data_IF_170653524089
#
_entry.id   IF_170653524089
#
_cell.length_a   1.000
_cell.length_b   1.000
_cell.length_c   1.000
_cell.angle_alpha   90.00
_cell.angle_beta   90.00
_cell.angle_gamma   90.00
#
_symmetry.space_group_name_H-M   'P 1'
#
loop_
_entity.id
_entity.type
_entity.pdbx_description
1 polymer ?
#
# COMPACT_ATOMS: atom_id res chain seq x y z
N UNK A 1 -5.38 0.82 -28.83
CA UNK A 1 -4.01 1.39 -27.19
C UNK A 1 -5.19 1.36 -26.17
N UNK A 2 -5.91 2.62 -26.37
CA UNK A 2 -6.78 3.06 -25.09
C UNK A 2 -7.61 1.60 -24.68
N UNK A 3 -8.45 0.70 -25.04
CA UNK A 3 -9.53 -0.26 -24.62
C UNK A 3 -8.25 -1.58 -24.01
N UNK A 4 -6.88 -1.35 -24.28
CA UNK A 4 -6.58 -2.58 -23.90
C UNK A 4 -5.47 -2.22 -22.37
N UNK A 5 -5.35 -0.55 -22.46
CA UNK A 5 -5.11 -0.28 -21.41
C UNK A 5 -6.54 -0.01 -19.77
N UNK A 6 -7.19 0.44 -20.93
CA UNK A 6 -8.17 -0.13 -19.66
C UNK A 6 -8.45 -1.51 -19.12
N UNK A 7 -8.38 -2.48 -19.95
CA UNK A 7 -8.30 -3.66 -19.63
C UNK A 7 -7.69 -4.02 -18.67
N UNK A 8 -5.83 -3.70 -18.60
CA UNK A 8 -4.69 -3.87 -17.85
C UNK A 8 -5.17 -3.43 -16.35
N UNK A 9 -5.80 -2.44 -16.73
CA UNK A 9 -5.79 -1.30 -14.99
C UNK A 9 -7.35 -1.98 -14.65
N UNK A 10 -8.27 -2.60 -15.54
CA UNK A 10 -8.99 -3.47 -14.49
C UNK A 10 -9.06 -4.44 -14.00
N UNK A 11 -8.14 -5.20 -14.74
CA UNK A 11 -7.64 -6.72 -13.97
C UNK A 11 -7.16 -6.53 -12.91
N UNK A 12 -5.74 -5.65 -13.28
CA UNK A 12 -4.94 -4.86 -11.92
C UNK A 12 -5.82 -4.90 -10.50
N UNK A 13 -6.67 -4.14 -10.39
CA UNK A 13 -7.53 -3.59 -9.56
C UNK A 13 -8.72 -4.51 -9.31
N UNK A 14 -9.05 -4.99 -10.15
CA UNK A 14 -10.11 -6.56 -9.32
C UNK A 14 -9.07 -7.56 -8.58
N UNK A 15 -7.79 -8.06 -9.01
CA UNK A 15 -7.25 -8.73 -8.59
C UNK A 15 -6.42 -8.02 -7.11
N UNK A 16 -6.71 -6.76 -6.88
CA UNK A 16 -5.58 -5.73 -5.76
C UNK A 16 -7.03 -6.10 -4.70
N UNK A 17 -8.41 -5.18 -5.74
CA UNK A 17 -9.23 -5.25 -4.59
C UNK A 17 -10.02 -6.53 -4.19
N UNK A 18 -9.45 -8.04 -4.82
CA UNK A 18 -9.71 -9.01 -4.22
C UNK A 18 -8.76 -9.71 -3.51
N UNK A 19 -7.58 -9.26 -3.21
CA UNK A 19 -6.77 -9.11 -2.41
C UNK A 19 -7.10 -8.93 -1.17
N UNK A 20 -7.63 -7.34 -0.93
CA UNK A 20 -7.75 -6.28 -0.50
C UNK A 20 -8.76 -7.46 0.44
N UNK A 21 -10.28 -7.83 -0.34
CA UNK A 21 -11.14 -8.21 0.55
C UNK A 21 -11.02 -9.24 1.11
N UNK A 22 -9.86 -10.54 1.08
CA UNK A 22 -9.38 -11.48 1.60
C UNK A 22 -8.78 -11.24 2.76
N UNK A 23 -7.95 -9.90 2.69
CA UNK A 23 -6.94 -10.16 3.82
C UNK A 23 -7.34 -8.57 4.63
N UNK A 24 -8.04 -7.89 4.02
CA UNK A 24 -7.99 -6.67 4.53
C UNK A 24 -7.00 -5.36 4.23
N UNK A 25 -5.99 -5.52 3.76
CA UNK A 25 -5.03 -4.81 3.62
C UNK A 25 -4.66 -5.21 1.72
N UNK A 26 -3.46 -4.37 1.08
CA UNK A 26 -2.91 -4.76 0.01
C UNK A 26 -3.38 -4.40 -1.01
N UNK A 27 -4.32 -4.07 -1.75
CA UNK A 27 -5.16 -2.83 -2.70
C UNK A 27 -3.83 -2.19 -3.22
N UNK A 28 -3.17 -1.00 -2.55
CA UNK A 28 -2.07 -0.32 -2.74
C UNK A 28 -1.15 -1.39 -3.23
N UNK A 29 -0.50 -1.81 -2.38
CA UNK A 29 1.00 -3.12 -2.58
C UNK A 29 0.45 -3.83 -3.85
N UNK A 30 -0.72 -4.57 -4.08
CA UNK A 30 -0.86 -5.48 -5.26
C UNK A 30 -0.93 -4.78 -6.42
N UNK A 31 -2.00 -3.42 -6.59
CA UNK A 31 -1.85 -2.70 -8.04
C UNK A 31 -0.58 -1.95 -8.29
N UNK A 32 0.87 -1.59 -7.30
CA UNK A 32 1.61 -0.82 -7.57
C UNK A 32 2.97 -1.44 -7.86
N UNK A 33 2.83 -3.21 -7.01
CA UNK A 33 3.51 -4.12 -7.89
C UNK A 33 3.12 -4.53 -9.33
N UNK A 34 1.67 -4.13 -10.06
CA UNK A 34 1.70 -4.82 -10.80
C UNK A 34 1.87 -3.87 -12.18
N UNK A 35 1.59 -2.45 -11.78
CA UNK A 35 1.23 -1.06 -12.32
C UNK A 35 3.00 -1.14 -12.70
N UNK A 36 4.04 -1.11 -11.72
CA UNK A 36 4.81 -0.52 -11.52
C UNK A 36 5.74 -1.42 -12.69
N UNK A 37 4.93 -2.76 -13.34
CA UNK A 37 6.03 -3.68 -14.42
C UNK A 37 5.75 -2.90 -15.82
N UNK A 38 4.31 -2.06 -15.76
CA UNK A 38 4.04 -1.30 -16.89
C UNK A 38 4.57 -0.15 -17.70
N UNK A 39 3.99 0.89 -16.32
CA UNK A 39 4.49 2.31 -16.18
C UNK A 39 5.50 2.77 -14.91
N UNK A 40 5.91 4.14 -14.50
CA UNK A 40 6.36 4.95 -13.54
C UNK A 40 5.92 4.45 -12.40
N UNK A 41 6.34 4.60 -11.19
CA UNK A 41 5.89 4.32 -9.79
C UNK A 41 4.51 5.42 -9.50
N UNK A 42 4.69 6.93 -9.86
CA UNK A 42 4.41 7.56 -9.68
C UNK A 42 2.53 7.82 -10.62
N UNK A 43 3.18 7.26 -11.96
CA UNK A 43 1.49 6.89 -12.91
C UNK A 43 0.68 5.73 -12.24
N UNK A 44 1.28 4.67 -11.52
CA UNK A 44 0.42 3.49 -11.11
C UNK A 44 -0.17 4.18 -9.68
N UNK A 45 0.43 5.34 -8.82
CA UNK A 45 0.09 5.90 -7.49
C UNK A 45 -1.00 6.91 -7.86
N UNK A 46 -0.96 7.54 -8.89
CA UNK A 46 -2.02 8.50 -9.36
C UNK A 46 -3.58 7.41 -9.64
N UNK A 47 -3.14 6.41 -10.34
CA UNK A 47 -4.56 5.62 -10.94
C UNK A 47 -5.25 4.80 -9.27
N UNK A 48 -3.99 4.43 -7.96
CA UNK A 48 -4.47 3.67 -7.08
C UNK A 48 -4.97 4.73 -6.20
N UNK A 49 -4.48 5.83 -5.94
CA UNK A 49 -5.09 7.49 -5.08
C UNK A 49 -6.41 6.86 -4.89
N UNK A 50 -7.44 6.77 -5.97
CA UNK A 50 -9.00 7.32 -5.58
C UNK A 50 -9.17 5.67 -5.02
N UNK A 51 -9.16 4.72 -5.94
CA UNK A 51 -9.66 3.26 -5.53
C UNK A 51 -9.14 2.99 -3.51
N UNK A 52 -7.56 3.82 -3.99
CA UNK A 52 -7.36 3.57 -2.13
C UNK A 52 -8.11 3.94 -1.06
N UNK A 53 -8.37 5.22 -1.72
CA UNK A 53 -9.32 6.59 -0.60
C UNK A 53 -10.72 5.89 0.03
N UNK A 54 -11.12 5.21 -1.48
CA UNK A 54 -12.72 4.85 -1.56
C UNK A 54 -12.97 3.54 -0.37
N UNK A 55 -11.78 2.31 -1.04
CA UNK A 55 -11.94 1.07 -0.33
C UNK A 55 -11.69 0.69 1.40
N UNK A 56 -10.75 2.02 1.63
CA UNK A 56 -10.53 2.03 2.89
C UNK A 56 -11.34 3.03 3.80
N UNK A 57 -12.52 3.89 3.29
CA UNK A 57 -13.44 4.52 3.55
C UNK A 57 -13.99 4.03 4.47
N UNK A 58 -14.52 2.89 4.58
CA UNK A 58 -15.81 1.68 4.97
C UNK A 58 -14.46 1.17 6.46
N UNK A 59 -13.39 1.30 6.39
CA UNK A 59 -12.48 0.31 7.29
C UNK A 59 -12.35 1.69 8.58
N UNK A 60 -12.09 2.44 8.20
CA UNK A 60 -12.41 4.02 9.29
C UNK A 60 -13.50 4.25 10.40
N UNK A 61 -14.37 3.30 9.67
CA UNK A 61 -15.39 3.30 10.55
C UNK A 61 -15.62 1.84 11.91
N UNK A 62 -15.90 2.61 13.23
CA UNK A 62 -15.63 1.89 14.33
C UNK A 62 -15.47 2.59 15.42
N UNK A 63 -15.51 2.17 16.78
CA UNK A 63 -15.77 2.55 17.43
C UNK A 63 -14.31 2.97 18.93
N UNK A 64 -13.34 2.51 17.88
CA UNK A 64 -11.83 2.42 18.64
C UNK A 64 -11.31 4.21 17.96
N UNK A 65 -11.85 5.15 17.67
CA UNK A 65 -10.97 5.95 17.32
C UNK A 65 -10.03 6.47 18.40
N UNK A 66 -10.99 6.91 19.55
CA UNK A 66 -10.10 7.74 20.84
C UNK A 66 -8.62 6.93 21.09
N UNK A 67 -8.82 5.52 20.90
CA UNK A 67 -7.78 4.52 20.88
C UNK A 67 -6.57 4.27 20.71
N UNK A 68 -7.36 4.69 19.26
CA UNK A 68 -6.03 4.74 18.11
C UNK A 68 -5.24 6.07 17.65
N UNK A 69 -6.02 6.63 18.09
CA UNK A 69 -5.62 8.49 18.12
C UNK A 69 -4.64 8.25 18.68
N UNK A 70 -5.00 8.17 19.83
CA UNK A 70 -3.83 8.09 21.28
C UNK A 70 -2.67 7.29 20.99
N UNK A 71 -2.58 6.02 20.26
CA UNK A 71 -1.17 5.32 19.93
C UNK A 71 -0.95 5.43 18.93
N UNK A 72 -1.22 5.47 17.99
CA UNK A 72 -0.98 5.63 16.56
C UNK A 72 -0.43 6.90 15.78
N UNK A 73 -0.88 8.54 16.93
CA UNK A 73 -0.52 9.75 16.05
C UNK A 73 0.87 9.90 15.84
N UNK A 74 2.14 9.55 16.25
CA UNK A 74 3.45 9.37 16.29
C UNK A 74 3.62 9.04 14.66
N UNK A 75 3.28 7.93 14.86
CA UNK A 75 3.34 6.95 13.15
C UNK A 75 2.34 7.90 12.29
N UNK A 76 1.25 8.27 12.31
CA UNK A 76 0.65 8.86 11.35
C UNK A 76 1.47 10.36 10.84
N UNK A 77 1.84 11.08 12.35
CA UNK A 77 2.73 12.04 12.19
C UNK A 77 3.75 12.16 11.29
N UNK A 78 4.68 10.95 11.68
CA UNK A 78 6.45 10.48 11.24
C UNK A 78 5.76 10.72 9.66
N UNK A 79 4.97 9.29 9.25
CA UNK A 79 4.43 9.10 8.14
C UNK A 79 3.74 10.35 7.03
N UNK A 80 3.27 11.12 7.46
CA UNK A 80 2.89 12.24 7.22
C UNK A 80 4.14 13.13 6.40
N UNK A 81 5.21 13.68 7.38
CA UNK A 81 6.04 14.83 7.34
C UNK A 81 7.12 13.90 6.53
N UNK A 82 7.33 12.89 6.80
CA UNK A 82 8.43 12.11 5.68
C UNK A 82 7.78 12.27 4.67
N UNK A 83 6.77 11.82 4.55
CA UNK A 83 6.38 11.45 3.33
C UNK A 83 6.02 12.92 2.39
N UNK A 84 5.22 13.97 3.11
CA UNK A 84 5.55 15.49 2.66
C UNK A 84 6.57 15.99 1.97
N UNK A 85 7.81 15.99 3.02
CA UNK A 85 8.97 16.60 2.81
C UNK A 85 10.02 16.09 2.69
N UNK A 86 10.02 14.46 2.47
CA UNK A 86 11.10 13.54 2.10
C UNK A 86 11.72 14.18 1.00
N UNK A 87 13.29 14.52 0.69
CA UNK A 87 14.29 15.11 -0.18
C UNK A 87 14.08 13.84 -1.56
N UNK A 88 13.49 12.56 -1.80
CA UNK A 88 13.14 11.99 -2.37
C UNK A 88 12.02 11.70 -2.89
N UNK A 89 11.78 11.97 -4.46
CA UNK A 89 10.48 11.53 -4.91
C UNK A 89 10.28 10.10 -5.84
N UNK A 90 9.71 8.95 -6.18
CA UNK A 90 9.10 8.68 -7.59
C UNK A 90 9.45 9.25 -8.30
N UNK A 91 8.65 10.61 -8.60
CA UNK A 91 9.05 11.51 -9.94
C UNK A 91 10.34 12.12 -10.23
N UNK A 92 11.36 11.95 -9.14
CA UNK A 92 12.49 12.41 -9.38
C UNK A 92 13.20 11.82 -10.02
N UNK A 93 13.24 10.41 -9.42
CA UNK A 93 14.43 9.47 -9.75
C UNK A 93 14.51 8.93 -11.49
N UNK A 94 15.34 9.12 -12.40
CA UNK A 94 15.48 9.18 -13.89
C UNK A 94 15.92 7.58 -13.59
N UNK A 95 15.58 7.34 -15.15
CA UNK A 95 16.02 6.20 -15.50
C UNK A 95 15.58 4.64 -14.90
N UNK A 96 14.67 4.37 -14.42
CA UNK A 96 13.98 3.21 -14.01
C UNK A 96 14.47 2.99 -12.76
N UNK A 97 15.07 3.84 -12.01
CA UNK A 97 15.18 3.82 -10.57
C UNK A 97 14.89 3.45 -9.59
N UNK A 98 12.92 4.06 -9.78
CA UNK A 98 12.01 4.53 -8.81
C UNK A 98 11.22 2.93 -9.34
N UNK A 99 11.56 2.21 -9.79
CA UNK A 99 10.78 0.99 -10.31
C UNK A 99 11.92 -0.55 -9.54
N UNK A 100 13.07 -0.03 -9.94
CA UNK A 100 13.96 -0.75 -8.98
C UNK A 100 14.00 -0.77 -7.29
N UNK A 101 13.46 0.77 -6.51
CA UNK A 101 13.37 1.00 -5.42
C UNK A 101 12.21 0.10 -5.03
N UNK A 102 11.46 0.49 -5.61
CA UNK A 102 9.74 -0.34 -5.64
C UNK A 102 10.51 -1.87 -5.75
N UNK A 103 10.79 -2.57 -6.60
CA UNK A 103 11.35 -3.89 -6.61
C UNK A 103 12.23 -4.43 -5.63
N UNK A 104 12.77 -3.36 -5.14
CA UNK A 104 13.39 -3.80 -3.74
C UNK A 104 12.71 -3.83 -2.46
N UNK A 105 11.83 -3.14 -1.95
CA UNK A 105 10.75 -2.91 -1.03
C UNK A 105 9.72 -4.15 -1.17
N UNK A 106 9.44 -4.49 -2.36
CA UNK A 106 8.46 -5.85 -2.28
C UNK A 106 9.54 -6.85 -2.22
N UNK A 107 10.58 -7.30 -2.47
CA UNK A 107 11.74 -7.90 -1.78
C UNK A 107 12.05 -8.22 -0.37
N UNK A 108 11.51 -7.02 0.15
CA UNK A 108 11.93 -6.85 1.07
C UNK A 108 10.50 -7.05 1.95
N UNK A 109 9.85 -6.92 1.34
CA UNK A 109 8.29 -7.48 2.43
C UNK A 109 7.83 -8.85 1.86
N UNK A 110 8.32 -8.98 0.77
CA UNK A 110 7.89 -10.55 0.54
C UNK A 110 9.06 -11.61 1.47
N UNK A 111 10.65 -11.18 1.81
CA UNK A 111 10.93 -12.16 2.33
C UNK A 111 10.17 -11.68 3.69
N UNK A 112 10.16 -10.70 4.16
CA UNK A 112 9.61 -10.74 5.37
C UNK A 112 8.31 -11.22 6.15
N UNK A 113 7.64 -11.54 4.87
CA UNK A 113 6.20 -12.30 5.16
C UNK A 113 6.17 -13.60 4.94
N UNK A 114 7.05 -14.00 4.00
CA UNK A 114 7.58 -15.60 4.17
C UNK A 114 8.57 -16.31 5.65
N UNK A 115 9.09 -15.40 5.44
CA UNK A 115 10.18 -15.55 7.32
C UNK A 115 8.74 -15.62 8.47
N UNK A 116 8.39 -15.35 8.72
CA UNK A 116 7.21 -14.67 9.62
C UNK A 116 7.89 -14.42 10.97
N UNK A 117 8.64 -13.11 11.18
CA UNK A 117 9.17 -13.02 12.30
C UNK A 117 8.47 -13.30 13.44
N UNK A 118 8.72 -13.74 14.60
CA UNK A 118 7.80 -13.38 15.79
C UNK A 118 8.14 -11.44 16.04
N UNK A 119 6.90 -10.85 16.39
CA UNK A 119 7.16 -9.27 16.74
C UNK A 119 7.05 -9.50 18.39
N UNK A 120 8.04 -8.34 18.65
CA UNK A 120 8.69 -8.44 19.70
C UNK A 120 7.42 -7.82 20.52
N UNK A 121 7.14 -7.72 21.92
CA UNK A 121 6.42 -6.67 23.02
C UNK A 121 6.94 -5.50 22.81
N UNK A 122 6.35 -4.62 22.20
CA UNK A 122 7.08 -3.15 22.40
C UNK A 122 6.47 -2.48 23.76
N UNK A 123 5.75 -3.32 24.42
CA UNK A 123 5.66 -1.82 25.69
C UNK A 123 5.66 -0.55 25.66
N UNK A 124 6.61 0.02 26.74
CA UNK A 124 6.61 1.43 26.99
C UNK A 124 7.27 2.26 25.83
N UNK A 125 7.66 1.25 25.02
CA UNK A 125 8.64 1.92 23.04
C UNK A 125 7.91 1.85 22.07
N UNK A 126 6.33 1.70 22.80
CA UNK A 126 5.59 1.81 21.16
C UNK A 126 5.62 3.03 20.34
N UNK A 127 5.43 4.21 21.31
CA UNK A 127 5.35 5.70 20.61
C UNK A 127 6.49 5.87 19.57
N UNK A 128 7.57 5.23 20.10
CA UNK A 128 8.53 5.89 19.69
C UNK A 128 8.80 4.69 18.15
N UNK A 129 8.89 3.64 18.56
CA UNK A 129 8.65 2.60 17.48
C UNK A 129 8.02 3.13 16.23
N UNK A 130 6.37 3.48 16.75
CA UNK A 130 5.28 3.76 15.87
C UNK A 130 6.03 5.02 14.75
N UNK A 131 6.84 6.43 15.28
CA UNK A 131 7.37 7.53 14.68
C UNK A 131 8.14 6.87 14.16
N UNK A 132 9.05 5.97 14.36
CA UNK A 132 10.05 5.39 13.32
C UNK A 132 9.69 4.67 12.37
N UNK A 133 8.66 3.55 12.68
CA UNK A 133 7.90 3.06 11.59
C UNK A 133 7.20 3.70 11.01
N UNK A 134 6.14 4.71 11.04
CA UNK A 134 5.77 6.02 10.33
C UNK A 134 6.22 6.87 9.63
N UNK A 135 7.69 7.27 9.73
CA UNK A 135 9.01 7.94 8.81
C UNK A 135 9.64 7.31 7.74
N UNK A 136 10.16 6.10 8.47
CA UNK A 136 10.63 5.30 7.24
C UNK A 136 9.09 4.92 6.77
N UNK A 137 8.10 3.98 6.62
CA UNK A 137 7.17 4.04 6.07
C UNK A 137 6.75 5.13 4.91
N UNK A 138 7.27 6.39 5.28
CA UNK A 138 6.79 7.59 4.85
C UNK A 138 7.43 7.88 3.49
N UNK A 139 8.88 7.82 4.08
CA UNK A 139 10.37 7.89 2.92
C UNK A 139 9.89 6.74 2.00
N UNK A 140 9.26 5.44 2.85
CA UNK A 140 9.24 3.99 0.83
C UNK A 140 7.75 4.82 0.37
N UNK A 141 6.80 5.18 0.87
CA UNK A 141 5.78 6.26 0.32
C UNK A 141 6.10 7.15 -0.61
N UNK A 142 7.26 7.40 -0.06
CA UNK A 142 7.10 8.97 -1.27
C UNK A 142 8.50 8.45 -2.47
N UNK A 143 9.22 7.69 -2.20
CA UNK A 143 10.07 6.72 -2.80
C UNK A 143 9.64 5.98 -4.32
N UNK A 144 8.26 5.37 -3.43
CA UNK A 144 7.63 4.15 -4.54
C UNK A 144 5.93 4.29 -4.67
N UNK A 145 5.39 4.77 -4.00
CA UNK A 145 4.29 4.54 -3.57
C UNK A 145 3.76 3.65 -2.94
N UNK A 146 4.06 3.06 -2.33
CA UNK A 146 3.96 2.02 -1.23
C UNK A 146 4.34 2.08 -0.19
N UNK A 147 3.01 1.83 1.04
CA UNK A 147 2.94 2.34 2.28
C UNK A 147 2.92 1.08 3.75
N UNK A 148 3.31 -0.16 3.20
CA UNK A 148 3.29 -1.25 3.94
C UNK A 148 4.13 -1.64 5.17
N UNK A 149 5.44 -1.43 4.88
CA UNK A 149 6.55 -2.09 5.72
C UNK A 149 7.27 -0.62 5.75
N UNK A 150 7.53 -0.17 6.98
CA UNK A 150 7.79 -1.02 8.09
C UNK A 150 6.40 -0.61 9.48
N UNK A 151 5.02 0.02 8.58
CA UNK A 151 3.89 0.64 9.47
C UNK A 151 3.02 -0.86 9.73
N UNK A 152 2.78 -1.49 8.61
CA UNK A 152 1.71 -2.92 9.47
C UNK A 152 2.52 -3.72 9.83
N UNK A 153 3.64 -4.21 9.93
CA UNK A 153 4.71 -5.09 10.87
C UNK A 153 4.22 -4.60 12.35
N UNK A 154 4.68 -3.16 12.41
CA UNK A 154 4.52 -2.38 13.79
C UNK A 154 3.12 -2.70 14.20
N UNK A 155 2.07 -1.93 13.66
CA UNK A 155 0.27 -2.50 13.97
C UNK A 155 0.39 -3.76 14.18
N UNK A 156 0.76 -4.86 13.15
CA UNK A 156 0.58 -6.07 14.32
C UNK A 156 1.36 -6.82 15.56
N UNK A 157 2.61 -5.69 15.78
CA UNK A 157 3.47 -5.80 16.99
C UNK A 157 2.87 -5.45 18.33
N UNK A 158 1.89 -4.32 17.86
CA UNK A 158 0.74 -3.93 19.10
C UNK A 158 -0.39 -4.83 19.31
N UNK A 159 -0.54 -5.75 19.04
CA UNK A 159 -1.62 -7.04 18.97
C UNK A 159 -2.97 -6.61 19.44
N UNK A 160 -3.62 -5.24 18.53
CA UNK A 160 -4.43 -4.80 18.73
C UNK A 160 -5.71 -5.94 18.34
N UNK A 161 -7.06 -5.95 19.27
CA UNK A 161 -8.21 -6.75 19.12
C UNK A 161 -8.54 -6.29 17.32
N UNK A 162 -9.33 -7.78 16.77
CA UNK A 162 -9.22 -7.49 15.65
C UNK A 162 -9.99 -6.30 14.89
N UNK A 163 -11.05 -6.16 15.50
CA UNK A 163 -11.42 -4.61 14.97
C UNK A 163 -10.66 -3.23 15.14
N UNK A 164 -10.24 -3.02 16.03
CA UNK A 164 -9.00 -2.07 16.41
C UNK A 164 -7.85 -2.45 15.15
N UNK A 165 -7.56 -3.59 15.14
CA UNK A 165 -6.20 -3.75 14.11
C UNK A 165 -6.82 -2.70 12.57
N UNK A 166 -8.38 -4.03 12.35
CA UNK A 166 -8.54 -3.46 11.01
C UNK A 166 -8.79 -1.97 10.71
N UNK A 167 -9.54 -1.17 11.76
CA UNK A 167 -9.63 -0.19 11.92
C UNK A 167 -8.37 1.00 12.05
N UNK A 168 -7.63 0.34 12.93
CA UNK A 168 -6.00 0.94 12.91
C UNK A 168 -5.74 0.92 11.39
N UNK A 169 -5.61 -0.13 10.25
CA UNK A 169 -5.21 -0.76 9.47
C UNK A 169 -6.00 0.54 8.21
N UNK A 170 -7.02 0.38 8.23
CA UNK A 170 -7.79 1.82 7.73
C UNK A 170 -7.28 2.95 7.38
N UNK A 171 -7.58 3.61 8.85
CA UNK A 171 -7.22 4.93 8.79
C UNK A 171 -5.36 5.50 8.73
N UNK A 172 -4.54 4.25 9.04
CA UNK A 172 -3.22 4.09 8.44
C UNK A 172 -3.23 4.49 7.19
N UNK A 173 -3.47 3.67 6.16
CA UNK A 173 -3.98 3.24 4.33
C UNK A 173 -4.43 4.42 3.89
N UNK A 174 -5.40 5.22 4.78
CA UNK A 174 -5.94 6.68 4.41
C UNK A 174 -5.27 8.48 4.89
N UNK A 175 -4.28 7.99 6.24
CA UNK A 175 -3.59 9.12 6.10
C UNK A 175 -2.15 9.05 5.11
N UNK A 176 -1.75 7.66 4.58
CA UNK A 176 -0.85 7.24 3.68
C UNK A 176 -0.99 7.63 2.06
N UNK A 177 -2.38 7.49 1.86
CA UNK A 177 -3.03 7.48 0.51
C UNK A 177 -3.17 9.10 0.73
N UNK A 178 -3.62 9.31 1.56
CA UNK A 178 -3.80 11.17 0.80
C UNK A 178 -2.38 11.81 1.47
N UNK A 179 -1.12 11.45 2.25
CA UNK A 179 0.33 12.19 1.60
C UNK A 179 0.99 11.90 0.78
N UNK A 180 0.32 10.93 0.03
CA UNK A 180 1.17 10.29 -1.42
C UNK A 180 0.10 10.99 -2.27
N UNK A 181 -1.17 11.50 -1.94
CA UNK A 181 -1.87 12.14 -3.04
C UNK A 181 -1.29 13.83 -3.20
N UNK A 182 -1.43 14.04 -2.07
CA UNK A 182 -0.51 15.50 -1.42
C UNK A 182 0.87 15.69 -2.21
N UNK A 183 1.76 14.55 -2.26
CA UNK A 183 3.15 14.57 -2.63
C UNK A 183 2.82 14.80 -4.32
N UNK A 184 1.91 13.92 -5.03
CA UNK A 184 1.99 13.91 -6.31
C UNK A 184 1.53 15.29 -6.95
N UNK A 185 0.46 15.52 -6.46
CA UNK A 185 0.20 16.85 -6.65
C UNK A 185 0.71 18.14 -6.59
N UNK A 186 2.38 18.41 -5.81
CA UNK A 186 2.97 19.20 -5.75
C UNK A 186 3.74 19.07 -6.27
N UNK A 187 4.10 17.78 -7.19
CA UNK A 187 5.31 17.26 -8.47
C UNK A 187 5.04 17.75 -9.69
N UNK A 188 5.62 18.24 -10.51
CA UNK A 188 5.62 18.15 -11.62
C UNK A 188 5.38 16.64 -12.36
N UNK A 189 4.84 15.52 -12.39
CA UNK A 189 4.34 14.69 -12.58
C UNK A 189 2.88 14.89 -12.82
N UNK A 190 2.50 16.47 -12.76
CA UNK A 190 0.98 16.87 -12.61
C UNK A 190 0.67 17.09 -14.67
N UNK A 191 1.97 16.42 -15.31
CA UNK A 191 1.67 16.37 -16.53
C UNK A 191 0.97 14.99 -16.73
N UNK A 192 1.23 13.71 -16.26
CA UNK A 192 0.31 12.93 -16.20
C UNK A 192 -0.72 12.89 -15.76
N UNK A 193 -2.17 13.10 -16.33
CA UNK A 193 -3.38 12.90 -15.77
C UNK A 193 -3.45 11.59 -16.13
N UNK A 194 -3.73 10.55 -14.94
CA UNK A 194 -4.99 9.70 -15.33
C UNK A 194 -6.15 10.02 -15.60
N UNK A 195 -6.47 9.25 -17.31
CA UNK A 195 -7.91 9.75 -17.04
C UNK A 195 -8.92 9.53 -17.03
N UNK A 196 -9.96 10.44 -17.04
CA UNK A 196 -11.40 9.99 -15.72
C UNK A 196 -11.69 8.43 -16.36
N UNK A 197 -11.93 7.97 -17.48
CA UNK A 197 -12.19 6.47 -17.85
C UNK A 197 -11.34 5.81 -17.25
N UNK A 198 -9.78 5.64 -16.99
CA UNK A 198 -8.82 4.82 -16.14
C UNK A 198 -9.13 5.14 -14.81
N UNK A 199 -9.64 6.06 -14.30
CA UNK A 199 -9.85 6.25 -12.48
C UNK A 199 -11.40 5.44 -12.29
N UNK A 200 -12.08 5.81 -13.37
CA UNK A 200 -13.52 4.84 -13.24
C UNK A 200 -13.75 3.56 -12.78
N UNK A 201 -12.66 2.86 -13.98
CA UNK A 201 -12.31 1.78 -14.32
C UNK A 201 -11.31 1.18 -12.91
N UNK A 202 -10.74 2.11 -12.42
CA UNK A 202 -9.93 1.24 -11.57
C UNK A 202 -10.71 1.16 -10.43
N UNK A 203 -11.64 2.60 -10.07
CA UNK A 203 -12.66 2.40 -8.87
C UNK A 203 -13.71 1.29 -8.83
N UNK A 204 -14.28 0.84 -10.00
CA UNK A 204 -14.90 -0.20 -10.19
C UNK A 204 -14.56 -1.30 -10.20
N UNK A 205 -13.63 -1.62 -10.93
CA UNK A 205 -12.80 -2.69 -10.26
C UNK A 205 -11.88 -3.36 -9.15
N UNK A 206 -11.68 -2.06 -8.53
CA UNK A 206 -11.62 -2.10 -7.23
C UNK A 206 -12.88 -2.76 -6.43
N UNK A 207 -13.62 -1.81 -6.35
CA UNK A 207 -14.79 -2.52 -5.72
C UNK A 207 -15.41 -4.06 -5.93
N UNK A 208 -15.30 -4.69 -6.60
CA UNK A 208 -15.97 -5.44 -7.36
C UNK A 208 -14.81 -6.68 -7.27
N UNK A 209 -13.17 -6.61 -7.44
CA UNK A 209 -12.65 -7.47 -6.79
C UNK A 209 -12.63 -7.56 -5.35
N UNK A 210 -12.94 -6.31 -4.17
CA UNK A 210 -13.30 -6.50 -3.07
C UNK A 210 -14.32 -7.21 -2.49
N UNK A 211 -15.32 -7.04 -3.06
CA UNK A 211 -16.77 -7.81 -3.04
C UNK A 211 -16.10 -9.28 -3.29
N UNK A 212 -15.70 -9.71 -4.04
CA UNK A 212 -15.51 -11.05 -4.77
C UNK A 212 -14.02 -11.72 -3.81
N UNK A 213 -13.39 -11.02 -3.29
CA UNK A 213 -12.38 -11.59 -2.36
C UNK A 213 -13.02 -11.53 -0.73
N UNK A 214 -13.77 -10.75 -0.65
CA UNK A 214 -14.70 -11.30 0.73
C UNK A 214 -15.69 -12.01 0.53
N UNK A 215 -16.27 -12.38 -0.43
CA UNK A 215 -16.72 -13.87 -0.70
C UNK A 215 -15.62 -14.76 -0.18
N UNK A 216 -14.90 -14.87 -0.97
CA UNK A 216 -14.22 -16.07 -0.90
C UNK A 216 -13.24 -16.14 0.51
N UNK A 217 -13.02 -15.20 1.10
CA UNK A 217 -12.44 -14.91 2.08
C UNK A 217 -12.30 -16.57 3.38
N UNK A 218 -13.61 -16.96 2.94
CA UNK A 218 -14.67 -17.91 4.03
C UNK A 218 -13.57 -19.04 4.03
N UNK A 219 -13.68 -19.43 2.62
CA UNK A 219 -12.99 -20.54 1.28
C UNK A 219 -11.24 -20.63 1.43
N UNK A 220 -10.60 -19.89 2.06
CA UNK A 220 -9.10 -19.65 2.09
C UNK A 220 -8.26 -19.99 3.37
N UNK A 221 -7.34 -20.86 3.40
CA UNK A 221 -6.71 -21.05 4.76
C UNK A 221 -5.55 -19.64 4.37
N UNK A 222 -6.01 -18.54 5.59
CA UNK A 222 -5.28 -17.61 5.90
C UNK A 222 -3.50 -17.33 5.81
N UNK A 223 -3.15 -18.67 6.43
CA UNK A 223 -1.79 -18.89 6.25
C UNK A 223 -1.34 -18.89 4.98
N UNK A 224 -1.97 -20.12 4.00
CA UNK A 224 -1.29 -19.92 2.76
C UNK A 224 -1.76 -18.90 1.66
N UNK A 225 -2.84 -18.34 1.94
CA UNK A 225 -3.47 -17.22 1.07
C UNK A 225 -1.94 -16.11 1.24
N UNK A 226 -1.87 -15.85 2.26
CA UNK A 226 -0.26 -15.33 3.25
C UNK A 226 0.82 -15.46 2.49
N UNK A 227 1.27 -16.66 2.66
CA UNK A 227 2.57 -17.15 1.77
C UNK A 227 2.62 -16.96 0.00
N UNK A 228 1.49 -17.07 -0.37
CA UNK A 228 1.21 -17.43 -2.00
C UNK A 228 1.50 -15.81 -2.22
N UNK A 229 0.73 -14.49 -1.18
CA UNK A 229 0.86 -13.04 -1.28
C UNK A 229 2.13 -12.76 -1.40
N UNK A 230 2.87 -13.53 -0.36
CA UNK A 230 4.00 -12.82 -0.53
C UNK A 230 5.49 -13.25 -1.28
N UNK A 231 5.04 -14.86 -1.93
CA UNK A 231 6.05 -14.74 -3.04
C UNK A 231 5.70 -14.26 -4.35
N UNK A 232 4.47 -13.99 -4.25
CA UNK A 232 4.24 -13.18 -5.41
C UNK A 232 4.98 -11.75 -5.43
N UNK A 233 4.73 -10.83 -4.18
CA UNK A 233 5.56 -9.75 -4.12
C UNK A 233 7.21 -9.85 -4.53
N UNK A 234 7.42 -11.05 -3.54
CA UNK A 234 8.88 -11.61 -4.00
C UNK A 234 9.53 -11.47 -5.67
N UNK A 235 8.57 -12.32 -6.09
CA UNK A 235 8.72 -12.70 -7.53
C UNK A 235 8.86 -11.43 -7.94
N UNK A 236 7.92 -10.70 -8.09
CA UNK A 236 7.46 -9.11 -8.82
C UNK A 236 8.93 -8.05 -8.34
N UNK A 237 8.65 -8.43 -6.97
CA UNK A 237 10.36 -7.43 -6.71
C UNK A 237 11.60 -7.83 -7.93
N UNK A 238 11.88 -9.24 -7.94
CA UNK A 238 13.03 -9.66 -8.29
C UNK A 238 13.00 -9.32 -10.02
N UNK A 239 12.20 -9.61 -10.05
CA UNK A 239 11.72 -9.11 -12.21
C UNK A 239 11.80 -7.23 -12.06
N UNK A 240 11.35 -6.43 -10.92
CA UNK A 240 12.00 -4.89 -11.50
C UNK A 240 13.22 -5.00 -10.56
N UNK A 241 13.49 -5.18 -10.36
CA UNK A 241 15.23 -5.29 -9.65
C UNK A 241 16.00 -5.58 -10.78
N UNK A 242 15.87 -6.92 -11.38
CA UNK A 242 16.59 -7.01 -12.35
C UNK A 242 16.22 -6.48 -13.92
N UNK A 243 15.09 -5.97 -13.61
CA UNK A 243 14.85 -4.81 -15.05
C UNK A 243 15.84 -3.82 -16.07
N UNK A 244 17.34 -3.97 -15.65
CA UNK A 244 18.50 -3.37 -15.68
C UNK A 244 19.76 -3.85 -15.63
N UNK A 245 20.12 -5.14 -15.78
CA UNK A 245 21.30 -5.61 -16.10
C UNK A 245 21.42 -5.57 -17.73
#
# INVERSE_FOLDING_TARGET
MEATFLFIVAAVFLAAGAVKGVSGMGLPTVSMALLGLLMPPAEAAMLMVLPSLATNAAQCAGPHWTMLARQLWPMWAGLLLAALFSPISAADIPGGGASRVLGLVLMVYGIWGLARPALPALGHHARLAGSLAGSATGLVTAATGVFVIPMVPYLQALKLPRDAFIQGLGISFMVATAALMLRLGSTSAAGWAASAPACATALIAAFAGLWAGSRLRGRLDPAQFQRVLHGVFLLLGLVMAGRSL
#
